data_IF_553561762048
#
_entry.id   IF_553561762048
#
_cell.length_a   1.000
_cell.length_b   1.000
_cell.length_c   1.000
_cell.angle_alpha   90.00
_cell.angle_beta   90.00
_cell.angle_gamma   90.00
#
_symmetry.space_group_name_H-M   'P 1'
#
loop_
_entity.id
_entity.type
_entity.pdbx_description
1 polymer ?
#
# COMPACT_ATOMS: atom_id res chain seq x y z
N UNK A 1 -45.79 -47.91 -19.31
CA UNK A 1 -44.58 -47.28 -20.03
C UNK A 1 -44.06 -46.04 -18.99
N UNK A 2 -42.80 -46.04 -18.79
CA UNK A 2 -41.73 -45.46 -19.16
C UNK A 2 -41.48 -43.94 -19.23
N UNK A 3 -41.14 -42.99 -18.75
CA UNK A 3 -39.88 -43.32 -18.02
C UNK A 3 -39.57 -42.28 -16.96
N UNK A 4 -38.86 -42.98 -16.18
CA UNK A 4 -38.10 -41.92 -15.04
C UNK A 4 -36.90 -40.67 -16.02
N UNK A 5 -36.96 -39.99 -15.05
CA UNK A 5 -35.69 -39.10 -14.54
C UNK A 5 -35.84 -37.75 -14.44
N UNK A 6 -36.10 -37.88 -13.08
CA UNK A 6 -34.46 -37.61 -12.29
C UNK A 6 -33.28 -36.41 -12.74
N UNK A 7 -33.14 -35.40 -12.22
CA UNK A 7 -32.03 -34.60 -12.25
C UNK A 7 -31.92 -34.01 -11.12
N UNK A 8 -31.16 -34.42 -10.49
CA UNK A 8 -30.70 -34.07 -8.96
C UNK A 8 -29.21 -33.44 -9.39
N UNK A 9 -28.95 -31.69 -9.38
CA UNK A 9 -28.32 -31.60 -9.35
C UNK A 9 -27.34 -30.95 -8.18
N UNK A 10 -26.74 -32.17 -7.72
CA UNK A 10 -26.02 -31.72 -5.87
C UNK A 10 -24.91 -31.38 -6.31
N UNK A 11 -24.69 -29.95 -5.99
CA UNK A 11 -23.00 -28.65 -5.90
C UNK A 11 -22.60 -29.70 -4.88
N UNK A 12 -21.73 -30.03 -5.05
CA UNK A 12 -20.63 -31.00 -4.31
C UNK A 12 -19.14 -30.17 -4.22
N UNK A 13 -19.27 -29.37 -3.52
CA UNK A 13 -17.89 -28.60 -3.19
C UNK A 13 -17.14 -29.20 -2.12
N UNK A 14 -16.26 -30.07 -2.83
CA UNK A 14 -15.25 -30.77 -2.18
C UNK A 14 -13.70 -30.11 -2.37
N UNK A 15 -13.52 -29.65 -1.04
CA UNK A 15 -12.19 -29.43 -0.41
C UNK A 15 -11.88 -30.50 -0.49
N UNK A 16 -11.00 -31.35 -1.38
CA UNK A 16 -9.66 -32.10 -1.36
C UNK A 16 -8.59 -31.27 -1.19
N UNK A 17 -8.04 -30.94 -0.21
CA UNK A 17 -6.83 -30.60 -0.42
C UNK A 17 -5.78 -32.43 -0.39
N UNK A 18 -5.69 -32.49 -2.11
CA UNK A 18 -4.61 -33.18 -2.35
C UNK A 18 -2.99 -32.46 -2.12
N UNK A 19 -2.23 -33.02 -1.17
CA UNK A 19 -1.30 -32.61 -0.72
C UNK A 19 -0.36 -33.59 -1.98
N UNK A 20 0.08 -33.22 -3.46
CA UNK A 20 0.42 -33.71 -4.07
C UNK A 20 2.61 -32.94 -4.01
N UNK A 21 2.99 -33.76 -3.59
CA UNK A 21 4.54 -33.38 -3.27
C UNK A 21 4.88 -33.62 -4.88
N UNK A 22 5.35 -32.74 -5.13
CA UNK A 22 6.23 -33.31 -6.71
C UNK A 22 7.08 -32.08 -7.20
N UNK A 23 8.42 -31.65 -6.32
CA UNK A 23 9.56 -30.71 -6.65
C UNK A 23 9.50 -29.53 -8.09
N UNK A 24 8.50 -29.64 -8.22
CA UNK A 24 8.49 -28.25 -9.49
C UNK A 24 8.31 -26.60 -8.45
N UNK A 25 7.87 -26.54 -7.36
CA UNK A 25 7.16 -25.65 -6.49
C UNK A 25 8.51 -24.55 -6.03
N UNK A 26 9.69 -24.63 -6.18
CA UNK A 26 10.61 -24.30 -5.97
C UNK A 26 10.59 -22.71 -6.73
N UNK A 27 10.14 -22.56 -8.37
CA UNK A 27 11.01 -21.57 -8.60
C UNK A 27 9.31 -20.74 -8.81
N UNK A 28 8.82 -21.16 -9.40
CA UNK A 28 7.14 -20.17 -8.85
C UNK A 28 6.75 -19.49 -7.94
N UNK A 29 7.36 -19.69 -6.39
CA UNK A 29 7.55 -18.78 -5.38
C UNK A 29 8.55 -17.78 -5.43
N UNK A 30 9.77 -18.03 -6.18
CA UNK A 30 10.88 -16.58 -6.43
C UNK A 30 9.89 -15.56 -7.26
N UNK A 31 9.36 -15.68 -8.44
CA UNK A 31 8.82 -15.16 -9.35
C UNK A 31 7.78 -14.07 -8.78
N UNK A 32 7.22 -14.92 -8.18
CA UNK A 32 5.87 -14.04 -7.28
C UNK A 32 6.06 -12.96 -5.91
N UNK A 33 6.80 -13.59 -5.25
CA UNK A 33 7.67 -12.89 -4.32
C UNK A 33 8.77 -11.53 -4.82
N UNK A 34 9.28 -11.74 -5.73
CA UNK A 34 9.88 -10.50 -6.84
C UNK A 34 9.16 -9.98 -7.61
N UNK A 35 7.95 -9.94 -7.81
CA UNK A 35 6.47 -9.25 -8.63
C UNK A 35 5.72 -8.20 -7.54
N UNK A 36 5.56 -9.11 -6.20
CA UNK A 36 5.05 -8.61 -5.14
C UNK A 36 5.73 -7.41 -4.89
N UNK A 37 7.08 -7.78 -4.75
CA UNK A 37 7.90 -6.65 -4.02
C UNK A 37 8.37 -5.14 -5.18
N UNK A 38 8.48 -5.52 -6.39
CA UNK A 38 8.81 -5.05 -7.62
C UNK A 38 7.48 -3.73 -7.55
N UNK A 39 6.37 -3.98 -7.48
CA UNK A 39 5.22 -3.60 -7.19
C UNK A 39 5.03 -2.66 -5.99
N UNK A 40 5.65 -3.55 -4.79
CA UNK A 40 5.33 -2.37 -3.18
C UNK A 40 5.99 -1.24 -3.70
N UNK A 41 7.16 -1.62 -4.28
CA UNK A 41 8.58 -0.44 -4.42
C UNK A 41 8.49 0.49 -5.08
N UNK A 42 7.21 0.22 -6.32
CA UNK A 42 6.84 1.29 -7.03
C UNK A 42 5.65 1.81 -6.30
N UNK A 43 4.54 1.28 -6.07
CA UNK A 43 3.57 1.97 -5.45
C UNK A 43 4.31 3.48 -4.40
N UNK A 44 5.23 2.35 -3.73
CA UNK A 44 5.70 3.44 -2.70
C UNK A 44 6.53 4.80 -3.22
N UNK A 45 7.44 4.70 -4.10
CA UNK A 45 7.98 5.51 -5.19
C UNK A 45 6.80 6.76 -5.26
N UNK A 46 5.48 6.45 -6.46
CA UNK A 46 4.75 6.30 -6.50
C UNK A 46 3.84 7.97 -5.48
N UNK A 47 3.42 7.21 -4.03
CA UNK A 47 3.36 7.58 -3.27
C UNK A 47 4.26 8.79 -2.56
N UNK A 48 5.32 8.97 -2.84
CA UNK A 48 6.26 9.89 -2.35
C UNK A 48 6.50 10.85 -3.23
N UNK A 49 6.16 10.42 -4.69
CA UNK A 49 5.50 11.88 -5.79
C UNK A 49 4.39 12.49 -5.64
N UNK A 50 3.58 11.66 -5.11
CA UNK A 50 2.42 12.15 -4.52
C UNK A 50 2.34 13.31 -3.42
N UNK A 51 3.08 13.00 -2.59
CA UNK A 51 3.21 13.79 -1.17
C UNK A 51 3.96 14.74 -1.96
N UNK A 52 4.85 14.99 -2.64
CA UNK A 52 5.55 16.10 -3.10
C UNK A 52 4.57 17.42 -3.98
N UNK A 53 3.75 16.77 -5.05
CA UNK A 53 2.82 17.05 -5.88
C UNK A 53 1.88 17.37 -5.46
N UNK A 54 0.51 17.02 -4.39
CA UNK A 54 -0.89 17.04 -4.43
C UNK A 54 -0.88 17.64 -2.73
N UNK A 55 -1.64 19.03 -2.45
CA UNK A 55 -1.80 19.90 -1.03
C UNK A 55 -2.57 19.41 -0.27
N UNK A 56 -3.29 18.36 -0.53
CA UNK A 56 -4.45 17.93 0.04
C UNK A 56 -4.13 16.44 0.70
N UNK A 57 -2.50 15.44 -0.54
CA UNK A 57 -2.11 14.88 0.21
C UNK A 57 -1.00 14.68 1.43
N UNK A 58 -0.73 16.37 0.57
CA UNK A 58 0.77 16.34 1.98
C UNK A 58 0.26 17.31 3.24
N UNK A 59 -1.48 17.64 3.13
CA UNK A 59 -2.08 18.21 4.40
C UNK A 59 -2.57 17.21 5.38
N UNK A 60 -3.04 16.39 4.44
CA UNK A 60 -3.78 15.27 5.48
C UNK A 60 -2.46 14.31 5.82
N UNK A 61 -1.40 13.88 5.58
CA UNK A 61 -0.30 13.50 6.22
C UNK A 61 0.49 13.82 6.89
N UNK A 62 0.51 15.45 7.18
CA UNK A 62 1.14 15.79 7.99
C UNK A 62 0.11 16.03 9.18
N UNK A 63 -0.92 16.12 9.25
CA UNK A 63 -1.56 16.44 10.15
C UNK A 63 -1.40 15.16 10.77
N UNK A 64 -1.42 13.86 9.86
CA UNK A 64 -1.73 12.50 10.75
C UNK A 64 -0.33 12.39 11.72
N UNK A 65 1.25 12.78 10.68
CA UNK A 65 1.88 12.66 11.69
C UNK A 65 2.25 13.72 12.19
N UNK A 66 1.90 14.39 12.69
CA UNK A 66 1.76 15.56 14.01
C UNK A 66 1.19 15.28 15.12
N UNK A 67 -0.11 14.38 14.80
CA UNK A 67 -1.24 14.06 15.54
C UNK A 67 -0.87 12.70 16.02
N UNK A 68 0.37 12.19 15.28
CA UNK A 68 0.61 10.53 16.02
C UNK A 68 2.02 11.13 16.95
N UNK A 69 1.75 10.01 18.34
CA UNK A 69 2.35 10.11 19.42
C UNK A 69 4.15 10.01 19.00
N UNK A 70 4.24 8.56 18.10
CA UNK A 70 5.51 8.22 18.05
C UNK A 70 6.57 9.31 17.06
N UNK A 71 5.68 9.98 15.95
CA UNK A 71 6.13 11.02 15.08
C UNK A 71 6.30 12.53 14.85
N UNK A 72 5.07 12.56 16.17
CA UNK A 72 5.16 14.29 16.46
C UNK A 72 5.98 14.73 16.60
N UNK A 73 7.39 14.36 17.57
CA UNK A 73 8.27 15.42 18.07
C UNK A 73 9.01 15.33 17.33
N UNK A 74 9.64 14.41 16.01
CA UNK A 74 10.61 14.75 15.17
C UNK A 74 10.21 15.76 14.39
N UNK A 75 8.81 15.49 13.55
CA UNK A 75 7.62 16.30 12.92
C UNK A 75 8.35 17.97 12.85
N UNK A 76 7.50 18.08 14.32
CA UNK A 76 7.89 19.17 15.04
C UNK A 76 9.15 19.70 15.12
N UNK A 77 10.34 18.62 15.01
CA UNK A 77 11.95 19.34 14.61
C UNK A 77 11.85 19.74 13.23
N UNK A 78 11.60 19.42 12.70
CA UNK A 78 11.70 19.51 11.35
C UNK A 78 10.69 20.68 10.78
N UNK A 79 9.92 20.99 11.25
CA UNK A 79 8.91 22.05 11.08
C UNK A 79 9.54 23.29 11.55
N UNK A 80 10.50 23.02 12.55
CA UNK A 80 11.70 24.69 12.99
C UNK A 80 12.32 24.59 12.18
N UNK A 81 13.32 23.40 12.03
CA UNK A 81 14.07 23.64 10.46
C UNK A 81 13.48 23.99 9.18
N UNK A 82 12.80 23.61 8.71
CA UNK A 82 11.96 23.99 7.63
C UNK A 82 11.40 25.65 7.46
N UNK A 83 11.69 26.37 8.12
CA UNK A 83 10.74 27.62 8.24
C UNK A 83 9.46 27.95 8.27
N UNK A 84 9.22 26.55 8.50
CA UNK A 84 7.61 26.40 8.21
C UNK A 84 6.57 26.54 7.05
N UNK A 85 7.33 26.27 5.73
CA UNK A 85 7.21 25.86 4.47
C UNK A 85 6.46 24.39 4.34
N UNK A 86 5.45 24.28 4.07
CA UNK A 86 4.63 22.97 4.04
C UNK A 86 5.06 22.29 3.34
N UNK A 87 6.16 22.25 1.74
CA UNK A 87 6.62 21.45 0.73
C UNK A 87 8.11 21.22 1.54
N UNK A 88 8.45 22.23 2.07
CA UNK A 88 9.99 22.16 2.71
C UNK A 88 10.11 20.98 4.39
N UNK A 89 8.70 20.85 4.68
CA UNK A 89 8.58 19.85 5.99
C UNK A 89 8.67 18.50 5.27
N UNK A 90 7.41 18.44 4.00
CA UNK A 90 7.32 16.75 3.19
C UNK A 90 8.69 16.86 3.05
N UNK A 91 9.32 17.64 2.06
CA UNK A 91 10.75 17.48 1.56
C UNK A 91 11.78 16.83 3.12
N UNK A 92 11.56 17.20 3.89
CA UNK A 92 12.58 16.87 5.41
C UNK A 92 11.79 15.49 5.51
N UNK A 93 10.22 15.48 5.49
CA UNK A 93 9.83 14.08 6.37
C UNK A 93 10.58 12.91 5.20
N UNK A 94 10.05 13.25 3.58
CA UNK A 94 10.67 12.13 2.96
C UNK A 94 12.30 11.57 2.73
N UNK A 95 13.08 12.63 3.53
CA UNK A 95 14.45 12.74 4.04
C UNK A 95 15.06 11.50 5.20
N UNK A 96 13.96 11.11 5.97
CA UNK A 96 13.70 10.65 7.48
C UNK A 96 13.31 9.61 6.93
N UNK A 97 13.79 8.23 7.21
CA UNK A 97 13.31 6.91 6.53
C UNK A 97 11.82 6.76 7.72
N UNK A 98 12.23 6.72 8.67
CA UNK A 98 11.17 6.31 9.96
C UNK A 98 9.46 7.19 9.22
N UNK A 99 9.33 8.71 9.00
CA UNK A 99 8.85 9.61 8.78
C UNK A 99 8.32 8.81 7.57
N UNK A 100 9.31 9.04 6.47
CA UNK A 100 9.04 8.38 5.03
C UNK A 100 8.10 7.08 5.24
N UNK A 101 8.17 6.18 6.28
CA UNK A 101 7.36 5.17 6.17
C UNK A 101 6.40 4.96 6.55
N UNK A 102 6.16 6.06 8.07
CA UNK A 102 4.98 6.45 8.54
C UNK A 102 4.22 7.21 7.54
N UNK A 103 4.18 8.17 6.41
CA UNK A 103 3.86 8.54 5.51
C UNK A 103 3.09 7.88 4.70
N UNK A 104 3.49 6.79 3.88
CA UNK A 104 3.85 5.86 3.02
C UNK A 104 2.51 5.02 3.40
N UNK A 105 3.00 4.45 4.77
CA UNK A 105 1.87 3.16 5.54
C UNK A 105 0.41 4.24 5.89
N UNK A 106 0.66 5.31 5.98
CA UNK A 106 -0.83 6.39 6.39
C UNK A 106 -1.58 6.37 4.90
N UNK A 107 -0.67 6.69 3.67
CA UNK A 107 -1.42 7.14 2.52
C UNK A 107 -2.05 5.57 2.15
N UNK A 108 -1.12 4.05 2.31
CA UNK A 108 -1.57 3.05 1.87
C UNK A 108 -2.77 2.63 2.52
N UNK A 109 -2.74 2.94 3.51
CA UNK A 109 -4.11 2.26 4.36
C UNK A 109 -5.17 3.56 4.52
N UNK A 110 -4.84 5.06 3.85
CA UNK A 110 -6.57 6.00 3.33
C UNK A 110 -6.74 5.12 1.90
N UNK A 111 -7.60 4.44 2.02
CA UNK A 111 -8.27 4.71 0.41
C UNK A 111 -8.33 5.67 -0.32
N UNK A 112 -8.60 6.28 -0.11
CA UNK A 112 -9.29 7.83 -1.01
C UNK A 112 -7.71 8.50 -1.06
N UNK A 113 -6.86 8.54 0.11
CA UNK A 113 -5.35 9.26 -0.58
C UNK A 113 -4.72 8.11 -1.53
N UNK A 114 -4.75 6.97 -1.23
CA UNK A 114 -4.00 5.88 -2.37
C UNK A 114 -4.53 6.41 -3.76
N UNK A 115 -5.75 6.50 -3.63
CA UNK A 115 -6.30 6.58 -5.20
C UNK A 115 -6.25 7.93 -5.68
N UNK A 116 -6.06 8.52 -4.68
CA UNK A 116 -5.66 9.98 -5.05
C UNK A 116 -4.32 10.29 -5.59
N UNK A 117 -3.60 9.69 -4.98
CA UNK A 117 -2.02 9.38 -5.41
C UNK A 117 -1.71 8.77 -6.07
N UNK A 118 -2.41 7.60 -6.45
CA UNK A 118 -2.31 6.88 -7.76
C UNK A 118 -2.55 8.07 -8.86
N UNK A 119 -3.62 8.29 -9.26
CA UNK A 119 -4.46 9.06 -9.84
C UNK A 119 -3.64 10.39 -10.46
N UNK A 120 -2.79 11.11 -9.32
CA UNK A 120 -1.59 11.98 -10.02
C UNK A 120 -0.51 11.62 -10.89
N UNK A 121 -0.35 10.61 -10.66
CA UNK A 121 0.93 9.66 -11.06
C UNK A 121 0.79 9.10 -12.80
N UNK A 122 -0.95 9.61 -13.18
CA UNK A 122 -1.43 8.85 -14.35
C UNK A 122 -1.64 7.56 -14.35
N UNK A 123 -2.05 7.06 -14.27
CA UNK A 123 -2.81 5.03 -14.35
C UNK A 123 -4.54 5.63 -14.63
#
# INVERSE_FOLDING_TARGET
MKGLLLGLFVIALGTTVSAQTTKSMKKMKKDAKTEVNATADKQDEQIKDALMKDEEIQKATLDYLTENEETQKQVAKIAKEAEGSKTGIMDAILKNEALTTAAIDYVKSNPELLEKAMSLIGM
#
